data_IF_730953976988
#
_entry.id   IF_730953976988
#
_cell.length_a   1.000
_cell.length_b   1.000
_cell.length_c   1.000
_cell.angle_alpha   90.00
_cell.angle_beta   90.00
_cell.angle_gamma   90.00
#
_symmetry.space_group_name_H-M   'P 1'
#
loop_
_entity.id
_entity.type
_entity.pdbx_description
1 polymer ?
#
# COMPACT_ATOMS: atom_id res chain seq x y z
N UNK A 1 11.13 12.73 21.54
CA UNK A 1 11.19 12.58 20.07
C UNK A 1 11.51 10.80 20.05
N UNK A 2 10.61 10.88 18.99
CA UNK A 2 9.86 9.06 19.05
C UNK A 2 10.45 8.87 17.96
N UNK A 3 11.96 9.43 17.08
CA UNK A 3 12.51 9.27 15.83
C UNK A 3 14.19 9.80 16.50
N UNK A 4 15.13 9.00 16.10
CA UNK A 4 16.26 8.88 16.61
C UNK A 4 17.36 8.14 14.88
N UNK A 5 18.01 9.40 14.69
CA UNK A 5 18.72 8.99 13.49
C UNK A 5 19.57 8.70 13.92
N UNK A 6 20.51 7.59 13.45
CA UNK A 6 21.40 6.86 13.44
C UNK A 6 22.86 7.27 12.42
N UNK A 7 22.22 7.03 10.78
CA UNK A 7 23.31 7.72 9.95
C UNK A 7 22.21 7.68 9.02
N UNK A 8 22.66 9.03 8.12
CA UNK A 8 21.85 9.64 6.96
C UNK A 8 23.00 10.50 5.94
N UNK A 9 22.82 9.73 4.83
CA UNK A 9 23.23 10.23 3.51
C UNK A 9 22.53 10.69 2.55
N UNK A 10 22.77 11.62 1.87
CA UNK A 10 21.75 12.66 0.93
C UNK A 10 23.17 12.56 -0.75
N UNK A 11 22.54 12.02 -1.79
CA UNK A 11 23.47 12.51 -3.25
C UNK A 11 22.13 12.41 -3.93
N UNK A 12 22.69 13.01 -5.31
CA UNK A 12 21.75 14.08 -6.17
C UNK A 12 22.30 12.87 -7.44
N UNK A 13 20.82 12.89 -8.16
CA UNK A 13 20.52 12.67 -9.43
C UNK A 13 20.61 14.19 -10.41
N UNK A 14 21.38 13.64 -11.23
CA UNK A 14 21.07 14.98 -12.03
C UNK A 14 20.95 14.34 -13.74
N UNK A 15 19.41 14.69 -14.58
CA UNK A 15 19.37 14.42 -15.44
C UNK A 15 19.82 15.72 -16.60
N UNK A 16 19.95 15.01 -17.75
CA UNK A 16 21.53 16.00 -18.17
C UNK A 16 19.67 15.81 -19.86
N UNK A 17 19.79 15.34 -20.38
CA UNK A 17 18.74 14.32 -21.36
C UNK A 17 18.16 13.36 -21.15
N UNK A 18 17.46 12.40 -21.78
CA UNK A 18 16.48 11.62 -21.58
C UNK A 18 17.13 9.99 -21.63
N UNK A 19 18.46 10.09 -21.48
CA UNK A 19 19.43 8.84 -21.76
C UNK A 19 20.65 9.08 -20.17
N UNK A 20 21.04 10.41 -20.12
CA UNK A 20 21.90 10.37 -18.76
C UNK A 20 21.45 11.01 -17.59
N UNK A 21 21.51 10.22 -16.96
CA UNK A 21 21.16 10.32 -15.28
C UNK A 21 22.91 10.60 -14.50
N UNK A 22 23.23 11.69 -14.00
CA UNK A 22 24.42 12.68 -13.66
C UNK A 22 24.36 11.77 -12.22
N UNK A 23 25.66 11.30 -11.44
CA UNK A 23 25.52 10.99 -10.00
C UNK A 23 26.78 11.98 -9.23
N UNK A 24 25.79 12.73 -8.42
CA UNK A 24 26.74 13.65 -7.56
C UNK A 24 26.62 12.93 -6.08
N UNK A 25 27.71 12.31 -5.68
CA UNK A 25 27.41 11.69 -4.49
C UNK A 25 28.16 12.88 -3.35
N UNK A 26 27.92 12.35 -2.50
CA UNK A 26 28.04 13.65 -0.62
C UNK A 26 29.99 12.93 -0.50
N UNK A 27 30.46 13.88 -0.07
CA UNK A 27 31.79 13.40 0.41
C UNK A 27 31.42 12.76 2.12
N UNK A 28 30.30 13.50 2.86
CA UNK A 28 30.28 12.80 4.43
C UNK A 28 28.80 12.40 4.51
N UNK A 29 29.42 11.66 5.73
CA UNK A 29 27.37 11.51 6.26
C UNK A 29 26.58 12.94 6.51
N UNK A 30 25.22 13.14 6.58
CA UNK A 30 24.89 14.25 7.13
C UNK A 30 25.06 14.27 8.56
N UNK A 31 24.82 15.46 9.20
CA UNK A 31 24.83 15.77 10.39
C UNK A 31 23.57 15.71 10.91
N UNK A 32 22.66 14.95 11.81
CA UNK A 32 21.05 15.11 12.51
C UNK A 32 21.07 16.34 12.98
N UNK A 33 21.06 17.17 12.10
CA UNK A 33 20.66 18.86 12.55
C UNK A 33 18.94 19.00 13.17
N UNK A 34 18.66 19.93 13.81
CA UNK A 34 17.09 19.91 14.44
C UNK A 34 16.35 20.00 12.74
N UNK A 35 16.77 20.92 11.31
CA UNK A 35 16.07 20.79 10.35
C UNK A 35 16.23 19.19 9.68
N UNK A 36 17.44 18.35 9.77
CA UNK A 36 17.35 16.94 8.82
C UNK A 36 16.30 16.50 9.90
N UNK A 37 16.56 16.72 11.13
CA UNK A 37 15.62 15.18 11.90
C UNK A 37 13.79 15.90 11.83
N UNK A 38 13.43 16.65 11.39
CA UNK A 38 12.37 17.41 10.70
C UNK A 38 11.93 17.17 9.89
N UNK A 39 12.87 17.07 8.73
CA UNK A 39 12.30 16.34 7.22
C UNK A 39 12.45 14.92 7.46
N UNK A 40 13.37 14.27 8.46
CA UNK A 40 12.67 12.39 8.27
C UNK A 40 11.76 12.36 8.90
N UNK A 41 11.40 13.07 10.32
CA UNK A 41 10.10 13.12 10.86
C UNK A 41 9.01 12.89 9.76
N UNK A 42 9.13 14.11 8.95
CA UNK A 42 7.92 14.48 7.96
C UNK A 42 7.96 12.77 7.19
N UNK A 43 9.07 13.33 6.36
CA UNK A 43 9.08 11.56 5.49
C UNK A 43 8.51 10.62 5.99
N UNK A 44 8.58 9.54 7.40
CA UNK A 44 8.27 9.00 8.28
C UNK A 44 6.80 9.18 8.17
N UNK A 45 5.94 10.52 8.46
CA UNK A 45 4.82 10.31 9.06
C UNK A 45 3.92 10.42 7.16
N UNK A 46 4.43 11.14 6.00
CA UNK A 46 3.98 11.05 4.95
C UNK A 46 4.08 9.46 4.41
N UNK A 47 5.31 9.19 4.55
CA UNK A 47 5.32 7.36 4.18
C UNK A 47 4.30 6.20 5.17
N UNK A 48 4.25 6.86 6.22
CA UNK A 48 3.51 6.24 7.35
C UNK A 48 1.82 6.14 7.07
N UNK A 49 1.39 7.18 6.25
CA UNK A 49 0.53 7.69 6.14
C UNK A 49 -0.76 7.07 4.66
N UNK A 50 0.49 6.21 3.73
CA UNK A 50 0.34 6.14 1.94
C UNK A 50 -0.04 4.82 1.97
N UNK A 51 -0.74 4.03 1.49
CA UNK A 51 -1.08 2.75 0.95
C UNK A 51 0.98 2.24 0.50
N UNK A 52 0.86 1.13 0.55
CA UNK A 52 2.27 0.20 0.55
C UNK A 52 1.61 -0.94 0.37
N UNK A 53 3.05 -1.28 -0.77
CA UNK A 53 3.13 -2.71 -0.78
C UNK A 53 4.17 -3.46 -0.83
N UNK A 54 3.97 -4.61 0.11
CA UNK A 54 5.18 -5.69 0.48
C UNK A 54 5.94 -6.61 -0.67
N UNK A 55 7.34 -6.27 -0.03
CA UNK A 55 8.36 -7.36 -0.33
C UNK A 55 9.27 -8.33 0.36
N UNK A 56 9.97 -8.79 -0.28
CA UNK A 56 11.16 -9.05 0.41
C UNK A 56 12.11 -9.08 -0.61
N UNK A 57 13.76 -9.49 -0.28
CA UNK A 57 14.97 -9.70 -0.99
C UNK A 57 15.01 -11.06 -1.47
N UNK A 58 15.23 -10.84 -2.66
CA UNK A 58 14.97 -11.98 -3.28
C UNK A 58 17.18 -12.88 -2.67
N UNK A 59 17.42 -14.14 -2.95
CA UNK A 59 18.57 -14.91 -2.29
C UNK A 59 19.38 -13.92 -3.20
N UNK A 60 19.46 -14.03 -4.06
CA UNK A 60 20.61 -12.86 -5.40
C UNK A 60 20.62 -11.56 -4.55
N UNK A 61 19.80 -10.87 -3.88
CA UNK A 61 20.02 -9.24 -3.62
C UNK A 61 21.35 -8.80 -3.19
N UNK A 62 22.10 -8.10 -4.23
CA UNK A 62 23.29 -7.53 -4.09
C UNK A 62 22.98 -7.01 -2.55
N UNK A 63 22.15 -5.70 -2.58
CA UNK A 63 21.44 -4.73 -2.26
C UNK A 63 21.25 -5.20 -0.39
N UNK A 64 20.80 -6.36 -0.17
CA UNK A 64 20.89 -7.44 0.85
C UNK A 64 22.00 -7.66 1.27
N UNK A 65 22.60 -8.44 0.89
CA UNK A 65 23.88 -8.84 0.92
C UNK A 65 24.91 -7.31 1.48
N UNK A 66 24.98 -6.33 0.87
CA UNK A 66 25.47 -5.27 1.30
C UNK A 66 25.13 -4.36 2.41
N UNK A 67 24.01 -4.55 2.83
CA UNK A 67 23.39 -4.28 3.86
C UNK A 67 23.50 -5.04 4.78
N UNK A 68 23.56 -6.31 5.05
CA UNK A 68 24.06 -7.50 5.94
C UNK A 68 25.34 -7.25 6.54
N UNK A 69 26.55 -6.78 5.54
CA UNK A 69 27.89 -6.90 5.95
C UNK A 69 28.02 -5.35 6.88
N UNK A 70 26.85 -4.50 6.32
CA UNK A 70 27.05 -2.92 6.85
C UNK A 70 26.48 -3.07 8.54
N UNK A 71 25.34 -3.54 8.66
CA UNK A 71 24.78 -4.21 9.36
C UNK A 71 25.36 -5.06 10.46
N UNK A 72 26.51 -5.48 10.00
CA UNK A 72 27.86 -6.25 10.81
C UNK A 72 29.00 -5.54 10.98
N UNK A 73 29.15 -4.24 10.66
CA UNK A 73 29.79 -3.34 10.78
C UNK A 73 31.28 -3.56 9.67
N UNK A 74 30.79 -4.58 8.75
CA UNK A 74 31.65 -4.78 8.01
C UNK A 74 31.93 -3.96 6.81
N UNK A 75 31.06 -2.83 6.40
CA UNK A 75 30.77 -2.35 5.44
C UNK A 75 30.44 -0.96 6.23
N UNK A 76 31.14 0.35 5.62
CA UNK A 76 30.67 1.47 5.90
C UNK A 76 29.26 2.33 5.17
N UNK A 77 28.62 2.88 5.98
CA UNK A 77 26.82 3.34 5.78
C UNK A 77 27.27 4.61 4.54
N UNK A 78 28.19 5.30 4.59
CA UNK A 78 28.25 6.32 3.44
C UNK A 78 28.85 5.34 1.92
N UNK A 79 29.93 4.57 2.65
CA UNK A 79 30.13 3.72 1.22
C UNK A 79 29.41 2.77 0.36
N UNK A 80 28.01 1.90 1.48
CA UNK A 80 27.09 1.51 0.94
C UNK A 80 26.10 2.41 0.64
N UNK A 81 25.88 3.36 1.19
CA UNK A 81 24.83 4.26 0.06
C UNK A 81 25.39 4.78 -1.19
N UNK A 82 26.67 4.86 -1.08
CA UNK A 82 26.80 5.71 -2.30
C UNK A 82 27.21 4.23 -3.18
N UNK A 83 27.12 3.07 -3.71
CA UNK A 83 27.56 2.11 -4.06
C UNK A 83 25.83 1.52 -4.78
N UNK A 84 24.77 1.77 -3.78
CA UNK A 84 23.33 1.37 -3.83
C UNK A 84 23.35 2.51 -4.77
N UNK A 85 23.17 3.59 -4.42
CA UNK A 85 22.71 4.96 -5.65
C UNK A 85 23.23 4.81 -7.17
N UNK A 86 24.49 4.42 -7.05
CA UNK A 86 25.30 3.97 -8.80
C UNK A 86 24.15 2.92 -9.06
N UNK A 87 23.95 2.01 -8.26
CA UNK A 87 22.80 0.94 -8.43
C UNK A 87 21.55 1.29 -8.93
N UNK A 88 20.86 2.48 -8.31
CA UNK A 88 19.58 2.85 -8.31
C UNK A 88 19.11 3.80 -9.48
N UNK A 89 20.42 4.80 -9.87
CA UNK A 89 20.61 5.33 -11.32
C UNK A 89 20.67 4.59 -12.62
N UNK A 90 21.54 3.29 -12.30
CA UNK A 90 21.49 2.02 -13.51
C UNK A 90 19.96 1.80 -13.79
N UNK A 91 19.35 1.26 -12.24
CA UNK A 91 17.96 0.52 -12.78
C UNK A 91 17.23 1.64 -13.18
N UNK A 92 17.01 3.04 -12.30
CA UNK A 92 16.32 4.21 -13.07
C UNK A 92 16.41 4.36 -14.06
N UNK A 93 17.30 4.76 -14.82
CA UNK A 93 17.68 5.45 -16.37
C UNK A 93 16.94 4.22 -17.32
N UNK A 94 16.60 3.01 -17.00
CA UNK A 94 15.62 1.96 -17.38
C UNK A 94 13.96 2.54 -17.91
N UNK A 95 13.78 3.54 -17.23
CA UNK A 95 11.86 3.55 -16.75
C UNK A 95 11.44 4.91 -17.27
N UNK A 96 11.28 5.16 -18.23
CA UNK A 96 10.94 6.61 -18.36
C UNK A 96 9.87 7.52 -17.92
N UNK A 97 10.14 7.22 -17.20
CA UNK A 97 9.64 8.39 -15.65
C UNK A 97 10.93 8.79 -15.34
N UNK A 98 11.89 8.32 -14.98
CA UNK A 98 13.40 8.39 -14.72
C UNK A 98 13.57 10.06 -14.41
N UNK A 99 13.95 10.79 -13.52
CA UNK A 99 14.06 12.38 -13.25
C UNK A 99 15.21 12.47 -12.09
N UNK A 100 15.73 13.74 -12.31
CA UNK A 100 16.76 13.73 -11.42
C UNK A 100 16.34 14.24 -9.83
N UNK A 101 17.07 14.38 -9.05
CA UNK A 101 16.16 14.73 -7.85
C UNK A 101 17.50 14.45 -6.54
N UNK A 102 16.90 13.78 -5.55
CA UNK A 102 18.37 13.63 -4.30
C UNK A 102 17.62 12.41 -3.87
N UNK A 103 18.63 11.29 -3.54
CA UNK A 103 18.60 10.08 -3.29
C UNK A 103 18.87 9.83 -1.62
N UNK A 104 18.21 9.84 -1.17
CA UNK A 104 18.75 9.80 0.79
C UNK A 104 18.01 8.06 0.77
N UNK A 105 19.55 8.07 1.89
CA UNK A 105 19.56 6.60 2.51
C UNK A 105 19.69 7.64 3.91
N UNK A 106 18.39 6.69 4.87
CA UNK A 106 18.29 6.86 6.40
C UNK A 106 18.05 5.38 7.05
N UNK A 107 19.01 5.52 8.28
CA UNK A 107 18.78 4.20 8.68
C UNK A 107 18.93 5.29 10.35
N UNK A 108 17.57 4.91 10.81
CA UNK A 108 16.69 5.62 12.01
C UNK A 108 16.16 4.23 13.21
N UNK A 109 15.67 4.75 14.02
CA UNK A 109 15.17 4.38 14.76
C UNK A 109 13.38 5.24 15.27
N UNK A 110 12.60 4.29 15.01
CA UNK A 110 11.87 5.23 15.12
C UNK A 110 10.65 4.24 16.71
N UNK A 111 10.92 4.66 17.73
CA UNK A 111 10.23 3.77 18.88
C UNK A 111 11.29 2.69 19.43
N UNK A 112 10.91 1.42 19.30
CA UNK A 112 11.81 0.83 19.29
C UNK A 112 11.89 -0.36 18.37
N UNK A 113 12.34 0.08 17.02
CA UNK A 113 12.10 -0.69 15.74
C UNK A 113 13.28 0.06 15.21
N UNK A 114 14.06 -0.21 14.53
CA UNK A 114 15.63 0.15 13.13
C UNK A 114 14.71 0.00 11.74
N UNK A 115 14.96 1.34 11.25
CA UNK A 115 14.36 1.48 9.46
C UNK A 115 15.94 1.82 8.60
N UNK A 116 15.88 1.08 8.09
CA UNK A 116 16.51 1.83 6.30
C UNK A 116 15.20 2.44 5.86
N UNK A 117 15.38 3.91 5.53
CA UNK A 117 14.58 4.35 4.69
C UNK A 117 15.02 4.80 3.63
N UNK A 118 14.82 4.73 2.10
CA UNK A 118 15.49 4.53 0.87
C UNK A 118 14.46 5.36 -0.06
N UNK A 119 14.39 6.62 -0.45
CA UNK A 119 13.81 7.63 -1.34
C UNK A 119 14.34 8.33 -2.07
N UNK A 120 13.39 8.99 -3.40
CA UNK A 120 13.81 9.76 -4.18
C UNK A 120 13.19 10.46 -4.17
N UNK A 121 13.52 12.13 -3.86
CA UNK A 121 12.78 12.98 -3.54
C UNK A 121 13.09 14.26 -4.81
N UNK A 122 11.85 14.43 -5.46
CA UNK A 122 12.13 15.71 -6.26
C UNK A 122 12.53 17.23 -5.50
N UNK A 123 13.19 18.03 -6.66
CA UNK A 123 12.81 19.21 -5.82
C UNK A 123 12.21 19.99 -7.06
N UNK A 124 11.23 21.12 -5.99
CA UNK A 124 10.78 21.96 -6.89
C UNK A 124 10.69 23.11 -6.93
N UNK A 125 10.39 23.96 -7.87
CA UNK A 125 10.63 25.44 -7.75
C UNK A 125 9.34 26.06 -7.46
N UNK A 126 9.76 26.96 -6.59
CA UNK A 126 8.42 27.86 -6.41
C UNK A 126 9.07 29.20 -6.33
N UNK A 127 8.33 29.86 -5.36
CA UNK A 127 7.98 31.63 -5.32
C UNK A 127 7.80 31.78 -3.66
N UNK A 128 8.83 32.56 -3.26
CA UNK A 128 8.88 33.10 -1.33
C UNK A 128 8.74 34.53 -1.64
N UNK A 129 7.75 34.83 -0.81
CA UNK A 129 7.83 36.52 -0.28
C UNK A 129 9.14 36.65 1.13
N UNK A 130 9.73 37.32 0.28
CA UNK A 130 10.56 38.00 1.63
C UNK A 130 10.26 38.75 2.89
N UNK A 131 10.61 39.16 3.13
CA UNK A 131 10.59 40.04 4.31
C UNK A 131 10.30 41.74 3.89
N UNK A 132 10.59 42.18 3.31
CA UNK A 132 10.60 43.17 2.21
C UNK A 132 9.56 43.43 1.10
N UNK A 133 8.79 42.14 1.21
CA UNK A 133 7.63 41.58 -0.21
C UNK A 133 7.79 41.48 -1.47
N UNK A 134 9.69 41.51 -1.85
CA UNK A 134 9.84 40.59 -3.15
C UNK A 134 9.60 39.36 -3.09
N UNK A 135 9.11 39.21 -4.62
CA UNK A 135 9.16 37.70 -4.86
C UNK A 135 10.39 37.23 -5.57
N UNK A 136 11.32 35.95 -4.50
CA UNK A 136 12.35 35.39 -5.32
C UNK A 136 11.90 34.18 -5.54
N UNK A 137 12.66 33.59 -6.56
CA UNK A 137 12.71 32.06 -6.87
C UNK A 137 13.19 31.06 -5.56
N UNK A 138 12.61 30.27 -4.89
CA UNK A 138 12.70 29.34 -3.94
C UNK A 138 12.76 27.82 -4.06
N UNK A 139 13.91 26.84 -4.16
CA UNK A 139 13.41 25.64 -4.29
C UNK A 139 13.12 24.36 -2.84
N UNK A 140 12.37 23.36 -3.10
CA UNK A 140 12.02 22.65 -1.74
C UNK A 140 12.03 21.16 -2.45
N UNK A 141 12.27 20.65 -1.37
CA UNK A 141 12.14 18.87 -1.54
C UNK A 141 10.56 19.15 -1.33
N UNK A 142 9.95 17.86 -2.37
CA UNK A 142 8.64 17.99 -2.55
C UNK A 142 8.72 16.13 -2.04
N UNK A 143 8.82 16.14 -0.26
CA UNK A 143 8.16 15.42 0.67
C UNK A 143 6.81 14.81 0.42
N UNK A 144 6.02 15.54 0.20
CA UNK A 144 4.38 14.81 0.07
C UNK A 144 4.04 14.55 -0.91
N UNK A 145 4.72 14.57 -2.21
CA UNK A 145 4.61 13.86 -3.61
C UNK A 145 5.67 12.81 -4.47
N UNK A 146 6.34 12.50 -2.32
CA UNK A 146 7.32 11.44 -2.49
C UNK A 146 6.51 10.21 -3.06
N UNK A 147 7.31 9.81 -4.56
CA UNK A 147 6.57 8.45 -5.01
C UNK A 147 7.48 7.25 -5.06
N UNK A 148 8.82 7.50 -4.78
CA UNK A 148 9.75 6.45 -4.92
C UNK A 148 9.98 6.44 -3.35
N UNK A 149 10.13 5.82 -2.51
CA UNK A 149 9.74 5.74 -0.99
C UNK A 149 9.95 3.99 -0.89
N UNK A 150 10.77 3.45 -0.84
CA UNK A 150 10.89 1.97 0.55
C UNK A 150 11.25 1.78 1.86
N UNK A 151 10.69 1.23 2.36
CA UNK A 151 11.56 1.14 3.79
C UNK A 151 12.03 0.11 4.26
N UNK A 152 12.96 -0.75 4.83
CA UNK A 152 12.99 -1.94 5.75
C UNK A 152 13.16 -2.05 6.87
N UNK A 153 12.54 -2.54 7.46
CA UNK A 153 12.10 -2.87 8.75
C UNK A 153 13.26 -3.69 9.00
N UNK A 154 14.57 -3.26 9.65
CA UNK A 154 15.74 -4.21 9.92
C UNK A 154 15.73 -4.93 11.05
N UNK A 155 14.98 -4.53 12.32
CA UNK A 155 14.62 -5.54 13.25
C UNK A 155 14.24 -6.93 13.03
N UNK A 156 12.73 -6.61 12.17
CA UNK A 156 12.07 -8.20 11.72
C UNK A 156 12.80 -8.57 10.65
N UNK A 157 13.43 -7.77 9.61
CA UNK A 157 14.11 -8.85 8.51
C UNK A 157 15.37 -9.51 9.74
N UNK A 158 15.93 -8.77 10.64
CA UNK A 158 17.34 -9.76 11.52
C UNK A 158 16.15 -10.81 12.05
N UNK A 159 15.45 -10.56 12.97
CA UNK A 159 14.75 -11.72 14.12
C UNK A 159 13.84 -12.47 13.61
N UNK A 160 13.10 -12.14 11.83
CA UNK A 160 12.03 -13.42 11.92
C UNK A 160 12.54 -13.20 10.45
N UNK A 161 13.37 -14.71 10.25
CA UNK A 161 13.71 -14.81 8.59
C UNK A 161 12.80 -15.20 7.97
N UNK A 162 11.54 -15.84 7.91
CA UNK A 162 10.67 -16.32 7.48
C UNK A 162 9.60 -14.99 7.08
N UNK A 163 9.70 -14.07 7.84
CA UNK A 163 8.80 -12.75 7.18
C UNK A 163 9.26 -12.09 5.76
N UNK A 164 7.52 -12.04 5.14
CA UNK A 164 7.36 -11.28 4.04
C UNK A 164 7.42 -10.05 4.12
N UNK A 165 6.87 -9.50 4.97
CA UNK A 165 6.84 -7.81 5.40
C UNK A 165 7.69 -6.70 6.22
N UNK A 166 8.77 -7.22 5.99
CA UNK A 166 9.88 -6.10 6.31
C UNK A 166 10.10 -5.15 5.19
N UNK A 167 10.07 -5.53 4.09
CA UNK A 167 10.06 -4.62 3.24
C UNK A 167 8.66 -4.01 2.56
N UNK A 168 8.41 -3.03 2.10
CA UNK A 168 7.52 -2.37 2.10
C UNK A 168 8.03 -0.71 1.44
N UNK A 169 6.82 -0.71 0.33
CA UNK A 169 7.40 0.60 -0.89
C UNK A 169 6.16 1.07 -1.42
N UNK A 170 6.06 2.53 -1.72
CA UNK A 170 4.39 3.14 -2.31
C UNK A 170 3.76 2.63 -3.21
N UNK A 171 3.16 2.13 -3.15
CA UNK A 171 2.09 2.10 -4.62
C UNK A 171 2.27 3.26 -5.46
N UNK A 172 3.03 3.73 -5.60
CA UNK A 172 3.07 5.13 -6.45
C UNK A 172 2.03 5.47 -7.54
N UNK A 173 1.68 6.92 -7.67
CA UNK A 173 0.64 7.34 -8.28
C UNK A 173 1.06 6.67 -10.16
N UNK A 174 2.18 6.27 -10.80
CA UNK A 174 2.83 5.73 -11.89
C UNK A 174 2.22 4.30 -12.21
N UNK A 175 1.91 3.87 -11.04
CA UNK A 175 0.99 2.47 -11.02
C UNK A 175 2.18 1.35 -11.10
N UNK A 176 1.93 0.41 -11.73
CA UNK A 176 3.17 -0.99 -11.50
C UNK A 176 4.43 -0.86 -12.09
N UNK A 177 4.57 0.34 -12.63
CA UNK A 177 6.31 0.54 -13.04
C UNK A 177 7.27 0.79 -12.03
N UNK A 178 6.77 1.80 -11.24
CA UNK A 178 7.28 2.44 -10.19
C UNK A 178 7.70 0.71 -8.93
N UNK A 179 6.92 -0.06 -9.00
CA UNK A 179 6.80 -1.76 -8.24
C UNK A 179 7.47 -1.59 -8.83
N UNK A 180 8.22 -2.37 -10.04
CA UNK A 180 8.32 -3.14 -11.19
C UNK A 180 10.12 -2.67 -10.65
N UNK A 181 10.49 -1.12 -10.91
CA UNK A 181 11.54 -0.48 -10.71
C UNK A 181 12.48 -1.04 -9.34
N UNK A 182 11.39 -0.80 -7.99
CA UNK A 182 11.49 -1.14 -6.52
C UNK A 182 11.86 -2.68 -6.55
N UNK A 183 11.32 -3.65 -6.90
CA UNK A 183 11.53 -4.94 -7.60
C UNK A 183 13.08 -4.92 -8.13
N UNK A 184 13.74 -4.75 -9.11
CA UNK A 184 14.71 -4.67 -9.35
C UNK A 184 15.65 -3.75 -9.05
N UNK A 185 15.48 -2.88 -8.28
CA UNK A 185 16.83 -2.04 -7.74
C UNK A 185 17.04 -2.75 -6.60
N UNK A 186 15.92 -3.28 -5.69
CA UNK A 186 16.23 -3.73 -4.58
C UNK A 186 16.34 -5.30 -4.77
N UNK A 187 16.73 -5.95 -5.86
CA UNK A 187 16.63 -7.35 -6.16
C UNK A 187 15.54 -7.74 -5.25
N UNK A 188 14.10 -7.51 -4.93
CA UNK A 188 13.26 -7.98 -4.57
C UNK A 188 12.29 -8.61 -5.30
N UNK A 189 11.63 -9.33 -4.44
CA UNK A 189 10.17 -10.20 -4.81
C UNK A 189 8.78 -9.35 -4.20
N UNK A 190 7.73 -9.98 -5.11
CA UNK A 190 5.98 -9.62 -3.96
C UNK A 190 6.15 -10.04 -2.92
N UNK A 191 5.96 -9.61 -1.90
CA UNK A 191 5.64 -10.12 -0.69
C UNK A 191 4.26 -10.06 -0.20
N UNK A 192 3.59 -10.15 0.97
CA UNK A 192 2.49 -9.86 1.59
C UNK A 192 1.44 -9.33 0.39
N UNK A 193 1.04 -9.91 0.18
CA UNK A 193 -0.30 -9.02 -0.78
C UNK A 193 -1.68 -8.99 -0.19
N UNK A 194 -2.22 -7.87 0.41
CA UNK A 194 -3.17 -7.74 1.39
C UNK A 194 -4.02 -7.82 0.26
N UNK A 195 -4.40 -7.29 -0.65
CA UNK A 195 -5.49 -7.91 -2.03
C UNK A 195 -5.65 -8.95 -2.11
N UNK A 196 -4.84 -10.07 -2.21
CA UNK A 196 -4.97 -11.38 -2.82
C UNK A 196 -5.72 -12.04 -1.29
N UNK A 197 -4.69 -11.90 0.00
CA UNK A 197 -5.39 -12.44 1.25
C UNK A 197 -6.84 -11.80 1.32
N UNK A 198 -7.59 -10.59 1.26
CA UNK A 198 -8.48 -10.29 1.48
C UNK A 198 -9.76 -10.86 0.42
N UNK A 199 -9.07 -11.14 -1.14
CA UNK A 199 -10.17 -12.09 -2.16
C UNK A 199 -9.99 -13.38 -1.37
N UNK A 200 -9.19 -13.92 -1.22
CA UNK A 200 -8.59 -15.32 0.20
C UNK A 200 -9.76 -15.28 0.63
N UNK A 201 -9.98 -14.58 1.24
CA UNK A 201 -10.80 -14.43 2.65
C UNK A 201 -12.14 -14.59 2.34
N UNK A 202 -12.47 -13.59 1.55
CA UNK A 202 -14.00 -13.60 0.65
C UNK A 202 -14.53 -14.79 0.04
N UNK A 203 -13.60 -16.01 -0.78
CA UNK A 203 -13.95 -16.63 -1.09
C UNK A 203 -13.79 -17.77 -0.20
N UNK A 204 -13.11 -18.15 1.05
CA UNK A 204 -13.54 -19.21 2.08
C UNK A 204 -14.37 -18.29 3.04
N UNK A 205 -14.96 -17.30 3.23
CA UNK A 205 -16.23 -17.31 3.13
C UNK A 205 -17.21 -17.62 2.97
N UNK A 206 -17.26 -17.74 1.71
CA UNK A 206 -18.43 -17.54 0.53
C UNK A 206 -17.99 -19.54 0.90
N UNK A 207 -17.57 -20.18 0.39
CA UNK A 207 -17.39 -21.37 1.19
C UNK A 207 -17.36 -22.45 2.23
N UNK A 208 -17.19 -21.47 2.70
CA UNK A 208 -17.20 -21.45 4.53
C UNK A 208 -19.26 -21.92 4.70
N UNK A 209 -19.78 -20.49 4.34
CA UNK A 209 -21.19 -20.79 4.33
C UNK A 209 -22.02 -21.66 3.60
N UNK A 210 -21.13 -22.00 2.48
CA UNK A 210 -22.05 -22.92 1.67
C UNK A 210 -21.96 -24.09 2.22
N UNK A 211 -20.60 -24.82 3.17
CA UNK A 211 -20.45 -25.88 3.27
C UNK A 211 -21.07 -26.06 4.56
N UNK A 212 -21.46 -25.30 5.69
CA UNK A 212 -22.57 -24.93 6.86
C UNK A 212 -23.77 -24.92 6.00
N UNK A 213 -24.04 -25.21 4.92
CA UNK A 213 -25.59 -25.55 3.99
C UNK A 213 -26.55 -24.00 4.09
N UNK A 214 -25.77 -22.94 4.83
CA UNK A 214 -26.81 -22.11 4.99
C UNK A 214 -27.55 -21.48 3.99
N UNK A 215 -29.12 -21.00 4.45
CA UNK A 215 -29.60 -20.64 3.50
C UNK A 215 -29.27 -19.10 2.85
N UNK A 216 -29.82 -18.40 2.04
CA UNK A 216 -29.70 -16.78 1.53
C UNK A 216 -29.39 -16.16 2.48
N UNK A 217 -30.15 -15.84 3.73
CA UNK A 217 -30.51 -14.98 4.44
C UNK A 217 -29.52 -15.10 5.53
N UNK A 218 -29.19 -16.28 5.66
CA UNK A 218 -28.40 -16.87 6.88
C UNK A 218 -26.85 -16.52 6.09
N UNK A 219 -25.93 -16.76 5.28
CA UNK A 219 -24.99 -16.31 4.15
C UNK A 219 -25.19 -15.01 4.07
N UNK A 220 -25.94 -14.24 4.22
CA UNK A 220 -25.88 -12.53 4.37
C UNK A 220 -25.77 -12.01 5.29
N UNK A 221 -26.17 -12.71 6.63
CA UNK A 221 -26.10 -12.34 7.88
C UNK A 221 -24.61 -12.83 8.08
N UNK A 222 -23.98 -13.55 7.57
CA UNK A 222 -22.59 -14.26 8.15
C UNK A 222 -21.86 -13.12 7.42
N UNK A 223 -21.51 -12.66 5.92
CA UNK A 223 -21.00 -11.92 5.46
C UNK A 223 -20.93 -10.52 5.60
N UNK A 224 -21.97 -10.13 5.91
CA UNK A 224 -22.34 -9.20 7.20
C UNK A 224 -21.53 -8.75 8.08
N UNK A 225 -21.48 -9.88 9.39
CA UNK A 225 -20.68 -10.04 10.33
C UNK A 225 -19.45 -10.09 9.86
N UNK A 226 -18.77 -11.02 9.00
CA UNK A 226 -17.28 -10.58 8.53
C UNK A 226 -16.89 -9.20 8.02
N UNK A 227 -17.93 -8.90 7.71
CA UNK A 227 -17.51 -7.35 6.76
C UNK A 227 -17.58 -6.08 8.56
N UNK A 228 -18.22 -6.25 9.34
CA UNK A 228 -18.29 -5.53 10.22
C UNK A 228 -17.03 -5.77 11.41
N UNK A 229 -16.57 -6.86 11.30
CA UNK A 229 -15.27 -7.42 12.06
C UNK A 229 -14.18 -6.82 11.10
N UNK A 230 -13.88 -6.66 9.87
CA UNK A 230 -12.58 -6.43 9.38
C UNK A 230 -13.05 -5.14 9.06
N UNK A 231 -14.35 -4.27 8.95
CA UNK A 231 -14.23 -2.54 9.27
C UNK A 231 -13.89 -2.32 9.84
N UNK A 232 -13.89 -2.80 11.29
CA UNK A 232 -13.83 -2.30 12.81
C UNK A 232 -12.19 -2.33 12.83
N UNK A 233 -11.63 -3.52 12.64
CA UNK A 233 -10.14 -3.39 12.44
C UNK A 233 -9.68 -2.39 11.63
N UNK A 234 -10.23 -2.25 10.31
CA UNK A 234 -9.64 -1.08 9.36
C UNK A 234 -9.96 0.57 9.85
N UNK A 235 -10.76 0.68 10.95
CA UNK A 235 -11.05 1.95 11.41
C UNK A 235 -10.24 2.31 12.87
N UNK A 236 -9.47 0.85 13.33
CA UNK A 236 -8.80 1.14 14.37
C UNK A 236 -7.28 1.18 13.80
N UNK A 237 -7.32 1.17 12.54
CA UNK A 237 -5.90 1.12 12.10
C UNK A 237 -5.33 0.06 12.18
N UNK A 238 -6.16 -1.38 12.58
CA UNK A 238 -5.56 -2.82 13.13
C UNK A 238 -5.33 -3.67 12.03
N UNK A 239 -4.59 -4.91 11.89
CA UNK A 239 -4.88 -6.00 10.84
C UNK A 239 -5.68 -7.13 10.88
N UNK A 240 -6.79 -7.64 10.29
CA UNK A 240 -7.58 -8.75 10.55
C UNK A 240 -6.86 -9.88 10.75
N UNK A 241 -6.98 -10.53 11.96
CA UNK A 241 -6.32 -11.49 12.74
C UNK A 241 -7.69 -12.88 12.38
N UNK A 242 -6.85 -13.54 11.76
CA UNK A 242 -7.43 -15.08 11.78
C UNK A 242 -8.35 -15.83 12.52
N UNK A 243 -7.63 -15.78 13.35
CA UNK A 243 -8.06 -16.56 14.91
C UNK A 243 -9.42 -15.60 15.44
N UNK A 244 -9.26 -14.55 15.77
CA UNK A 244 -10.04 -13.67 15.96
C UNK A 244 -11.42 -13.42 15.30
N UNK A 245 -11.24 -13.46 13.64
CA UNK A 245 -12.34 -13.43 12.90
C UNK A 245 -13.08 -14.64 13.24
N UNK A 246 -12.21 -15.91 12.96
CA UNK A 246 -12.73 -17.38 13.44
C UNK A 246 -13.52 -16.90 15.16
N UNK A 247 -13.51 -16.63 15.81
CA UNK A 247 -14.43 -16.72 17.15
C UNK A 247 -15.34 -15.71 16.73
N UNK A 248 -15.86 -14.98 15.77
CA UNK A 248 -16.88 -14.10 15.38
C UNK A 248 -17.31 -15.00 14.89
N UNK A 249 -17.42 -15.91 14.10
CA UNK A 249 -17.77 -16.92 13.10
C UNK A 249 -18.14 -18.05 13.98
N UNK A 250 -18.41 -17.81 15.03
CA UNK A 250 -18.11 -19.42 16.12
C UNK A 250 -19.91 -19.87 16.36
N UNK A 251 -20.10 -20.84 15.72
CA UNK A 251 -21.73 -21.64 15.54
C UNK A 251 -22.07 -21.50 14.39
N UNK A 252 -21.65 -20.91 13.23
CA UNK A 252 -21.71 -20.93 11.79
C UNK A 252 -21.70 -22.70 11.42
N UNK A 253 -20.78 -23.05 11.94
CA UNK A 253 -20.29 -24.48 11.67
C UNK A 253 -19.66 -25.40 12.51
N UNK A 254 -20.06 -26.74 12.70
CA UNK A 254 -19.38 -27.59 13.79
C UNK A 254 -17.65 -27.52 13.74
N UNK A 255 -16.92 -26.80 12.88
CA UNK A 255 -15.70 -26.50 12.82
C UNK A 255 -14.95 -25.29 12.64
N UNK A 256 -14.35 -24.76 13.17
CA UNK A 256 -14.07 -23.61 13.34
C UNK A 256 -13.42 -23.07 12.01
N UNK A 257 -13.74 -21.65 11.38
CA UNK A 257 -13.06 -20.84 10.17
C UNK A 257 -11.64 -20.79 10.14
N UNK A 258 -10.61 -20.95 11.31
CA UNK A 258 -9.76 -21.00 10.50
C UNK A 258 -9.22 -22.68 10.16
N UNK A 259 -9.56 -23.92 11.14
CA UNK A 259 -9.70 -25.06 10.60
C UNK A 259 -10.04 -24.99 8.98
N UNK A 260 -11.11 -24.95 8.99
CA UNK A 260 -11.82 -24.70 7.62
C UNK A 260 -11.03 -24.14 6.63
N UNK A 261 -10.12 -22.75 7.06
CA UNK A 261 -9.34 -22.55 6.00
C UNK A 261 -7.99 -23.40 5.94
N UNK A 262 -7.50 -23.66 7.20
CA UNK A 262 -6.48 -24.75 6.77
C UNK A 262 -7.30 -25.88 5.96
N UNK A 263 -7.54 -27.01 5.86
CA UNK A 263 -8.47 -28.09 5.35
C UNK A 263 -8.49 -28.19 4.22
N UNK A 264 -9.08 -26.61 3.54
CA UNK A 264 -9.51 -26.56 2.32
C UNK A 264 -8.22 -25.59 1.53
N UNK A 265 -7.46 -25.37 2.01
CA UNK A 265 -5.87 -25.23 1.29
C UNK A 265 -5.74 -23.49 1.11
N UNK A 266 -7.38 -22.76 1.80
CA UNK A 266 -6.33 -21.37 1.93
C UNK A 266 -5.19 -20.98 2.40
N UNK A 267 -4.45 -20.60 1.52
CA UNK A 267 -3.21 -19.69 2.21
C UNK A 267 -3.40 -18.23 2.25
N UNK A 268 -4.07 -18.44 3.92
CA UNK A 268 -4.33 -16.69 4.60
C UNK A 268 -3.45 -17.22 5.85
N UNK A 269 -2.59 -15.70 5.56
CA UNK A 269 -1.77 -15.53 6.81
C UNK A 269 -3.16 -14.91 8.24
N UNK A 270 -2.15 -15.49 9.18
CA UNK A 270 -2.51 -15.10 10.57
C UNK A 270 -3.04 -13.79 10.89
N UNK A 271 -2.06 -12.83 10.19
CA UNK A 271 -2.77 -11.57 10.48
C UNK A 271 -2.75 -10.76 8.95
N UNK A 272 -3.62 -9.67 8.38
CA UNK A 272 -3.56 -9.62 7.02
C UNK A 272 -3.99 -7.96 7.59
N UNK A 273 -3.38 -6.69 6.54
CA UNK A 273 -4.41 -5.34 6.30
C UNK A 273 -5.77 -5.54 5.50
N UNK A 274 -6.60 -5.05 6.00
CA UNK A 274 -7.69 -5.03 5.80
C UNK A 274 -7.85 -4.06 4.47
N UNK A 275 -8.51 -4.61 3.32
CA UNK A 275 -8.38 -3.86 1.81
C UNK A 275 -9.87 -3.68 1.93
N UNK A 276 -10.16 -2.00 2.36
CA UNK A 276 -11.44 -1.73 1.86
C UNK A 276 -12.07 -1.96 0.61
N UNK A 277 -11.40 -1.85 -0.68
CA UNK A 277 -12.61 -2.10 -2.12
C UNK A 277 -12.51 -3.78 -2.14
N UNK A 278 -11.87 -4.22 -1.54
CA UNK A 278 -12.15 -5.82 -1.85
C UNK A 278 -13.17 -6.19 -0.64
N UNK A 279 -13.07 -5.78 0.62
CA UNK A 279 -14.23 -5.90 1.87
C UNK A 279 -15.71 -5.39 1.53
N UNK A 280 -15.56 -4.30 0.68
CA UNK A 280 -16.94 -3.92 0.08
C UNK A 280 -17.66 -4.95 -0.70
N UNK A 281 -16.82 -5.80 -1.36
CA UNK A 281 -18.07 -7.19 -1.65
C UNK A 281 -18.43 -8.10 -0.76
N UNK A 282 -18.42 -8.09 -0.04
CA UNK A 282 -18.84 -8.90 1.43
C UNK A 282 -20.80 -8.29 1.63
N UNK A 283 -20.56 -7.30 1.57
CA UNK A 283 -21.63 -6.38 1.87
C UNK A 283 -22.54 -5.66 0.18
N UNK A 284 -22.12 -5.48 -0.84
CA UNK A 284 -22.35 -4.67 -1.99
C UNK A 284 -22.40 -5.90 -3.00
N UNK A 285 -23.30 -5.89 -4.19
CA UNK A 285 -22.60 -5.72 -5.63
C UNK A 285 -22.37 -4.28 -6.32
N UNK A 286 -21.45 -4.62 -6.66
CA UNK A 286 -20.96 -3.57 -7.88
C UNK A 286 -20.47 -3.65 -9.34
N UNK A 287 -20.71 -2.82 -10.51
CA UNK A 287 -20.84 -3.26 -11.95
C UNK A 287 -20.49 -2.09 -12.91
N UNK A 288 -19.80 -2.39 -13.61
CA UNK A 288 -19.81 -0.86 -14.65
C UNK A 288 -19.14 -1.59 -15.93
N UNK A 289 -19.80 -1.02 -17.05
CA UNK A 289 -19.74 -1.21 -18.67
C UNK A 289 -20.76 -0.15 -19.49
N UNK A 290 -20.43 -0.49 -20.13
CA UNK A 290 -21.18 0.32 -21.63
C UNK A 290 -22.04 1.99 -20.76
N UNK A 291 -21.34 2.31 -20.11
CA UNK A 291 -21.46 3.77 -19.69
C UNK A 291 -22.10 3.88 -18.64
N UNK A 292 -23.16 2.75 -18.16
CA UNK A 292 -23.57 2.10 -16.95
C UNK A 292 -22.51 1.89 -15.58
N UNK A 293 -23.05 2.04 -14.78
CA UNK A 293 -22.12 2.05 -13.13
C UNK A 293 -23.44 2.03 -12.40
N UNK A 294 -23.59 0.71 -11.93
CA UNK A 294 -24.22 0.17 -10.76
C UNK A 294 -23.78 -0.73 -9.44
N UNK A 295 -24.28 0.11 -8.66
CA UNK A 295 -23.82 -0.46 -7.16
C UNK A 295 -24.77 -0.49 -5.92
N UNK A 296 -25.17 -1.75 -5.32
CA UNK A 296 -26.21 -1.85 -4.09
C UNK A 296 -25.52 -2.27 -3.22
N UNK A 297 -26.27 -2.42 -1.80
CA UNK A 297 -26.30 -3.60 -0.92
C UNK A 297 -27.02 -4.46 -1.27
N UNK A 298 -25.99 -6.11 -1.00
CA UNK A 298 -26.66 -7.11 -1.04
C UNK A 298 -27.32 -7.63 -0.63
N UNK A 299 -27.97 -7.38 0.74
CA UNK A 299 -29.40 -7.57 0.86
C UNK A 299 -30.60 -6.98 0.08
N UNK A 300 -30.41 -6.26 -0.52
CA UNK A 300 -31.35 -5.31 -1.56
C UNK A 300 -32.12 -6.60 -2.67
N UNK A 301 -30.80 -7.65 -3.07
CA UNK A 301 -31.43 -8.46 -3.69
C UNK A 301 -32.45 -9.61 -3.34
N UNK A 302 -33.51 -9.13 -4.42
CA UNK A 302 -34.53 -10.42 -3.95
C UNK A 302 -35.99 -9.69 -3.50
N UNK A 303 -35.52 -8.17 -2.68
CA UNK A 303 -36.09 -7.31 -1.90
C UNK A 303 -36.60 -6.34 -2.89
N UNK A 304 -35.66 -5.35 -3.14
CA UNK A 304 -35.88 -3.88 -4.46
C UNK A 304 -34.88 -3.99 -5.80
N UNK A 305 -34.24 -5.01 -5.83
CA UNK A 305 -33.28 -5.79 -6.97
C UNK A 305 -33.44 -7.04 -7.16
N UNK A 306 -34.37 -6.80 -8.63
CA UNK A 306 -34.51 -7.79 -9.03
C UNK A 306 -34.10 -8.76 -10.63
N UNK A 307 -33.15 -9.52 -9.77
CA UNK A 307 -32.06 -10.14 -11.74
C UNK A 307 -32.78 -11.28 -12.38
N UNK A 308 -33.64 -11.31 -13.62
CA UNK A 308 -33.66 -12.38 -14.29
C UNK A 308 -32.73 -13.11 -15.22
N UNK A 309 -32.06 -14.02 -15.07
CA UNK A 309 -30.86 -14.64 -15.49
C UNK A 309 -31.24 -15.13 -16.98
N UNK A 310 -32.53 -15.09 -16.94
CA UNK A 310 -33.20 -15.85 -18.37
C UNK A 310 -33.09 -14.42 -19.96
N UNK A 311 -33.68 -13.43 -19.16
CA UNK A 311 -33.76 -12.14 -19.61
C UNK A 311 -31.94 -11.15 -19.87
N UNK A 312 -31.27 -11.73 -18.91
CA UNK A 312 -30.30 -10.84 -18.20
C UNK A 312 -30.36 -9.71 -17.90
N UNK A 313 -31.82 -8.93 -17.14
CA UNK A 313 -32.15 -7.97 -16.71
C UNK A 313 -32.33 -7.81 -15.12
N UNK A 314 -31.84 -6.35 -14.76
CA UNK A 314 -31.93 -6.21 -13.46
C UNK A 314 -32.80 -5.08 -13.40
N UNK A 315 -33.90 -5.66 -12.41
CA UNK A 315 -35.22 -4.87 -12.13
C UNK A 315 -34.94 -3.76 -10.87
N UNK A 316 -35.12 -2.48 -10.97
CA UNK A 316 -34.53 -1.97 -9.26
C UNK A 316 -36.62 -1.40 -9.40
N UNK A 317 -37.05 -1.49 -8.42
CA UNK A 317 -38.08 -1.12 -7.52
C UNK A 317 -37.61 0.02 -6.08
N UNK A 318 -38.43 0.90 -7.00
CA UNK A 318 -38.42 2.20 -6.19
C UNK A 318 -36.65 2.66 -6.54
N UNK A 319 -36.66 3.68 -7.31
CA UNK A 319 -35.64 4.41 -7.99
C UNK A 319 -34.83 5.53 -6.82
N UNK A 320 -34.03 6.00 -6.67
CA UNK A 320 -33.09 6.61 -5.43
C UNK A 320 -33.95 8.29 -5.92
N UNK A 321 -34.67 8.63 -5.02
CA UNK A 321 -34.79 10.25 -5.24
C UNK A 321 -34.31 10.92 -6.02
N UNK A 322 -32.97 11.12 -6.02
CA UNK A 322 -31.83 12.07 -6.90
C UNK A 322 -32.38 11.61 -8.00
N UNK A 323 -32.31 10.29 -8.65
CA UNK A 323 -32.53 9.84 -9.92
C UNK A 323 -33.38 9.85 -10.40
N UNK A 324 -34.63 9.69 -9.61
CA UNK A 324 -35.94 10.23 -9.69
C UNK A 324 -36.68 11.64 -10.11
N UNK A 325 -35.75 12.65 -9.51
CA UNK A 325 -35.81 14.44 -9.97
C UNK A 325 -35.22 14.41 -11.37
N UNK A 326 -34.07 13.76 -11.45
CA UNK A 326 -33.94 13.68 -12.73
C UNK A 326 -34.64 13.15 -13.89
N UNK A 327 -35.03 12.17 -13.64
CA UNK A 327 -35.58 11.51 -14.94
C UNK A 327 -36.84 12.79 -14.88
N UNK A 328 -37.37 12.83 -14.07
CA UNK A 328 -38.69 13.56 -14.07
C UNK A 328 -38.18 14.99 -14.85
N UNK A 329 -37.25 15.30 -14.43
CA UNK A 329 -37.10 17.09 -14.88
C UNK A 329 -36.87 16.84 -16.88
N UNK A 330 -36.12 15.86 -16.91
CA UNK A 330 -35.76 15.58 -18.58
C UNK A 330 -37.44 15.10 -19.14
N UNK A 331 -37.93 14.19 -18.62
CA UNK A 331 -38.83 13.60 -19.33
C UNK A 331 -40.19 14.52 -19.49
N UNK A 332 -40.60 15.13 -18.06
CA UNK A 332 -42.10 16.17 -17.90
C UNK A 332 -41.57 17.45 -18.99
N UNK A 333 -40.44 17.75 -19.75
CA UNK A 333 -40.07 18.66 -20.13
C UNK A 333 -40.43 18.86 -21.92
N UNK A 334 -40.80 17.78 -22.57
CA UNK A 334 -40.81 17.04 -23.90
C UNK A 334 -42.65 17.18 -23.95
N UNK A 335 -43.59 17.47 -24.17
CA UNK A 335 -44.61 17.48 -25.06
C UNK A 335 -45.12 18.71 -25.55
#
# INVERSE_FOLDING_TARGET
>A
MSLDINQIALHQLIKRDEQNLELVLRDSLLEPTETVVEMVAELHRVYSAKNKAYGLFSEESELAQTLRLQRQGEEDFLAFSRAATGRLRDELAKYPFADGGFVLFCHYRYLAVEYLLVAVLSNLSSMRVNENLDINPTHYLDINHADIVARIDLTEWETNPESTRYLTFLKGRVGRKVADFFMDFLGASEGLNAKAQNRGLLQAVDDFTAEAQLDKAERQNVRQQVYSYCNEQLQAGEEIELESLSKELAGVSEVSFTKFAAEKGYELEESFPADRSTLRQLTKFAGSGGGLTINFDAMLLGERIFWDPATDTLTIKGTPPNLRDQLQRRTSGGN
#
